data_IF_643203014063
#
_entry.id   IF_643203014063
#
_cell.length_a   1.000
_cell.length_b   1.000
_cell.length_c   1.000
_cell.angle_alpha   90.00
_cell.angle_beta   90.00
_cell.angle_gamma   90.00
#
_symmetry.space_group_name_H-M   'P 1'
#
loop_
_entity.id
_entity.type
_entity.pdbx_description
1 polymer ?
#
# COMPACT_ATOMS: atom_id res chain seq x y z
N UNK A 1 -15.18 21.60 20.20
CA UNK A 1 -15.38 20.24 20.69
C UNK A 1 -16.29 19.14 19.71
N UNK A 2 -16.68 19.60 18.57
CA UNK A 2 -17.80 18.67 18.16
C UNK A 2 -16.33 18.30 16.63
N UNK A 3 -15.98 19.63 16.84
CA UNK A 3 -14.78 18.83 15.34
C UNK A 3 -14.21 17.79 15.30
N UNK A 4 -13.63 17.74 16.54
CA UNK A 4 -12.53 17.09 16.72
C UNK A 4 -13.29 15.48 16.97
N UNK A 5 -14.46 15.44 17.67
CA UNK A 5 -15.59 14.08 17.74
C UNK A 5 -15.64 13.68 16.14
N UNK A 6 -16.23 14.69 15.48
CA UNK A 6 -16.36 13.99 14.31
C UNK A 6 -15.21 13.22 13.47
N UNK A 7 -13.92 14.24 13.66
CA UNK A 7 -12.75 13.76 13.12
C UNK A 7 -12.25 12.30 12.99
N UNK A 8 -12.22 12.35 14.55
CA UNK A 8 -12.29 10.94 15.25
C UNK A 8 -13.07 10.04 14.86
N UNK A 9 -14.24 10.16 14.92
CA UNK A 9 -15.52 8.78 14.28
C UNK A 9 -15.25 8.52 13.16
N UNK A 10 -15.17 9.18 12.05
CA UNK A 10 -14.87 9.32 10.87
C UNK A 10 -13.26 8.39 10.44
N UNK A 11 -12.46 8.90 11.52
CA UNK A 11 -11.52 8.33 11.34
C UNK A 11 -11.14 6.55 11.67
N UNK A 12 -11.81 6.53 12.70
CA UNK A 12 -12.43 5.06 12.70
C UNK A 12 -12.87 4.08 11.62
N UNK A 13 -14.16 4.63 11.39
CA UNK A 13 -14.65 4.18 10.39
C UNK A 13 -13.95 3.85 9.37
N UNK A 14 -12.91 5.20 8.84
CA UNK A 14 -12.42 5.19 7.67
C UNK A 14 -11.05 3.54 7.91
N UNK A 15 -10.79 3.56 9.14
CA UNK A 15 -9.53 2.61 9.22
C UNK A 15 -10.48 1.21 9.26
N UNK A 16 -11.67 1.03 9.54
CA UNK A 16 -12.09 -0.55 9.66
C UNK A 16 -12.33 -0.62 8.30
N UNK A 17 -12.96 0.25 7.39
CA UNK A 17 -13.41 0.21 5.99
C UNK A 17 -12.15 -0.17 4.87
N UNK A 18 -11.32 0.57 5.34
CA UNK A 18 -9.65 0.40 4.27
C UNK A 18 -9.44 -0.57 4.95
N UNK A 19 -8.93 -1.13 5.90
CA UNK A 19 -8.61 -2.69 6.62
C UNK A 19 -9.28 -3.91 5.60
N UNK A 20 -10.79 -3.65 5.28
CA UNK A 20 -11.38 -4.57 4.53
C UNK A 20 -11.19 -4.76 2.98
N UNK A 21 -10.86 -2.92 2.55
CA UNK A 21 -10.18 -3.22 1.21
C UNK A 21 -9.29 -3.51 1.01
N UNK A 22 -8.36 -3.54 1.90
CA UNK A 22 -6.78 -4.05 1.96
C UNK A 22 -6.48 -5.80 1.87
N UNK A 23 -7.90 -6.21 2.62
CA UNK A 23 -7.83 -7.81 2.17
C UNK A 23 -9.01 -8.42 1.05
N UNK A 24 -9.55 -7.13 0.24
CA UNK A 24 -9.97 -7.40 -0.92
C UNK A 24 -9.55 -8.08 -2.32
N UNK A 25 -8.14 -8.45 -1.96
CA UNK A 25 -6.76 -8.65 -3.38
C UNK A 25 -6.62 -10.32 -2.32
N UNK A 26 -7.31 -10.64 -1.14
CA UNK A 26 -7.18 -12.29 -0.64
C UNK A 26 -7.73 -13.25 -1.39
N UNK A 27 -8.46 -13.19 -1.97
CA UNK A 27 -8.96 -14.28 -2.69
C UNK A 27 -8.13 -14.46 -4.00
N UNK A 28 -7.80 -13.69 -4.77
CA UNK A 28 -7.01 -13.50 -6.16
C UNK A 28 -5.60 -13.95 -5.42
N UNK A 29 -4.89 -13.76 -4.44
CA UNK A 29 -3.73 -13.92 -4.04
C UNK A 29 -3.84 -15.91 -3.46
N UNK A 30 -4.62 -16.06 -3.08
CA UNK A 30 -4.98 -17.48 -2.85
C UNK A 30 -5.24 -18.64 -3.87
N UNK A 31 -5.92 -17.78 -5.14
CA UNK A 31 -5.84 -18.76 -6.30
C UNK A 31 -4.27 -18.66 -6.50
N UNK A 32 -3.64 -17.33 -7.08
CA UNK A 32 -2.02 -17.25 -7.60
C UNK A 32 -1.51 -18.59 -6.70
N UNK A 33 -1.69 -18.42 -5.33
CA UNK A 33 -0.41 -19.23 -4.15
C UNK A 33 -1.34 -21.05 -5.06
N UNK A 34 -2.22 -21.35 -4.93
CA UNK A 34 -2.54 -22.71 -5.60
C UNK A 34 -2.38 -23.44 -7.28
N UNK A 35 -2.24 -22.04 -7.61
CA UNK A 35 -2.15 -22.74 -9.45
C UNK A 35 -0.44 -21.93 -9.66
N UNK A 36 0.05 -21.95 -8.16
CA UNK A 36 1.56 -20.90 -8.22
C UNK A 36 2.01 -20.92 -9.89
N UNK A 37 1.13 -20.00 -10.40
CA UNK A 37 1.38 -18.82 -11.39
C UNK A 37 0.44 -17.56 -10.88
N UNK A 38 0.50 -16.32 -11.91
CA UNK A 38 -0.18 -15.15 -11.48
C UNK A 38 -1.38 -15.12 -12.55
N UNK A 39 -1.56 -16.09 -13.37
CA UNK A 39 -2.30 -16.36 -14.44
C UNK A 39 -3.43 -15.10 -15.24
N UNK A 40 -1.91 -14.01 -15.39
CA UNK A 40 -2.51 -12.91 -16.35
C UNK A 40 -2.52 -11.78 -15.48
N UNK A 41 -2.89 -11.58 -13.90
CA UNK A 41 -2.74 -10.55 -12.95
C UNK A 41 -1.52 -9.54 -13.53
N UNK A 42 -1.72 -8.48 -12.69
CA UNK A 42 -0.75 -7.31 -12.43
C UNK A 42 -0.20 -7.07 -11.69
N UNK A 43 0.89 -6.69 -11.29
CA UNK A 43 1.48 -6.36 -9.70
C UNK A 43 1.18 -4.68 -10.05
N UNK A 44 0.94 -4.20 -10.69
CA UNK A 44 0.76 -2.57 -11.15
C UNK A 44 -0.27 -2.05 -9.81
N UNK A 45 -1.19 -2.52 -9.39
CA UNK A 45 -2.83 -2.08 -8.64
C UNK A 45 -2.03 -1.89 -6.98
N UNK A 46 -0.83 -3.00 -6.94
CA UNK A 46 -0.06 -3.23 -5.08
C UNK A 46 0.90 -2.83 -5.14
N UNK A 47 1.79 -2.23 -6.08
CA UNK A 47 2.71 -1.53 -6.39
C UNK A 47 2.24 0.24 -6.18
N UNK A 48 1.77 0.55 -6.47
CA UNK A 48 0.87 1.79 -6.68
C UNK A 48 -0.17 2.40 -5.10
N UNK A 49 -0.59 0.81 -4.49
CA UNK A 49 -1.12 1.19 -3.31
C UNK A 49 -0.10 1.30 -2.20
N UNK A 50 0.80 0.45 -2.18
CA UNK A 50 1.86 0.73 -1.26
C UNK A 50 2.70 1.93 -1.28
N UNK A 51 3.17 2.59 -2.92
CA UNK A 51 3.35 4.09 -2.92
C UNK A 51 2.72 4.92 -2.54
N UNK A 52 0.94 5.08 -2.59
CA UNK A 52 0.15 5.88 -1.95
C UNK A 52 0.19 6.12 -0.55
N UNK A 53 0.21 4.61 0.26
CA UNK A 53 0.43 4.90 1.53
C UNK A 53 1.60 5.20 2.16
N UNK A 54 2.54 5.02 1.57
CA UNK A 54 3.68 5.66 2.33
C UNK A 54 3.90 6.98 2.01
N UNK A 55 3.42 7.87 0.94
CA UNK A 55 2.75 9.18 0.85
C UNK A 55 1.86 9.40 1.43
N UNK A 56 0.78 8.65 1.89
CA UNK A 56 0.02 9.30 3.36
C UNK A 56 0.82 9.06 4.97
N UNK A 57 1.35 8.47 4.71
CA UNK A 57 2.45 7.94 5.77
C UNK A 57 3.21 9.68 6.19
N UNK A 58 3.58 9.86 5.01
CA UNK A 58 4.65 10.93 4.72
C UNK A 58 3.81 12.23 4.73
N UNK A 59 2.50 12.32 4.41
CA UNK A 59 1.65 13.81 4.79
C UNK A 59 1.42 13.29 6.23
N UNK A 60 1.06 12.25 6.45
CA UNK A 60 0.50 12.71 8.02
C UNK A 60 1.58 12.58 8.83
N UNK A 61 2.69 12.60 8.61
CA UNK A 61 3.76 12.63 9.92
C UNK A 61 4.06 14.81 9.45
N UNK A 62 4.08 15.22 8.53
CA UNK A 62 3.90 16.33 8.84
C UNK A 62 2.52 17.42 9.36
N UNK A 63 1.71 16.68 9.80
CA UNK A 63 0.58 17.15 10.57
C UNK A 63 0.66 16.81 11.97
N UNK A 64 1.07 17.76 12.96
CA UNK A 64 1.43 18.22 14.04
C UNK A 64 0.60 17.29 14.88
N UNK A 65 0.31 15.87 15.43
CA UNK A 65 0.10 15.39 16.00
C UNK A 65 -1.50 14.77 15.22
N UNK A 66 -2.20 15.40 14.25
CA UNK A 66 -3.43 15.45 14.72
C UNK A 66 -3.29 13.98 13.43
N UNK A 67 -2.35 13.43 12.30
CA UNK A 67 -1.95 12.64 11.78
C UNK A 67 -2.33 10.93 12.01
N UNK A 68 -2.08 10.53 13.31
CA UNK A 68 -2.42 9.23 14.01
C UNK A 68 -3.20 8.31 13.36
N UNK A 69 -4.27 8.26 13.33
CA UNK A 69 -5.24 7.18 12.25
C UNK A 69 -4.66 7.24 10.70
N UNK A 70 -4.22 8.52 10.32
CA UNK A 70 -3.93 7.85 9.28
C UNK A 70 -2.66 7.36 9.03
N UNK A 71 -1.64 7.53 9.52
CA UNK A 71 -0.23 6.44 10.21
C UNK A 71 -0.72 4.96 10.54
N UNK A 72 -1.70 5.39 11.44
CA UNK A 72 -2.15 3.84 11.53
C UNK A 72 -2.36 2.64 10.40
N UNK A 73 -3.87 3.25 9.85
CA UNK A 73 -4.13 2.47 8.51
C UNK A 73 -3.11 1.89 7.20
N UNK A 74 -2.45 3.33 7.11
CA UNK A 74 -1.65 2.92 5.96
C UNK A 74 -0.40 2.50 6.59
N UNK A 75 0.00 2.61 7.57
CA UNK A 75 1.48 1.28 7.63
C UNK A 75 0.65 0.24 7.70
N UNK A 76 -0.55 -0.17 8.25
CA UNK A 76 -1.44 -1.53 8.02
C UNK A 76 -1.20 -2.18 6.43
N UNK A 77 -1.77 -1.12 5.69
CA UNK A 77 -1.75 -1.38 3.91
C UNK A 77 -0.30 -1.37 3.62
N UNK A 78 0.49 -0.76 3.94
CA UNK A 78 2.04 -1.16 3.61
C UNK A 78 2.62 -2.78 3.88
N UNK A 79 1.85 -2.94 5.16
CA UNK A 79 2.46 -4.49 5.58
C UNK A 79 1.59 -5.21 4.60
N UNK A 80 0.47 -5.50 3.74
CA UNK A 80 -0.39 -5.68 3.40
C UNK A 80 -0.37 -6.04 2.27
N UNK A 81 0.58 -4.35 1.37
CA UNK A 81 0.72 -4.57 0.01
C UNK A 81 2.18 -5.11 -0.09
N UNK A 82 3.10 -4.99 1.04
CA UNK A 82 4.22 -5.83 0.50
C UNK A 82 3.99 -7.52 0.35
N UNK A 83 3.08 -7.78 1.37
CA UNK A 83 3.17 -8.90 1.43
C UNK A 83 2.54 -9.59 -0.04
N UNK A 84 1.66 -8.83 -0.70
CA UNK A 84 1.24 -9.28 -1.87
C UNK A 84 1.92 -8.70 -2.59
N UNK A 85 3.36 -8.24 -3.03
CA UNK A 85 3.99 -7.88 -4.06
C UNK A 85 5.01 -8.94 -3.94
N UNK A 86 5.30 -9.70 -2.25
CA UNK A 86 6.65 -10.52 -2.18
C UNK A 86 5.71 -11.77 -2.91
N UNK A 87 4.64 -11.92 -2.51
CA UNK A 87 4.10 -13.03 -3.28
C UNK A 87 3.61 -13.04 -5.01
N UNK A 88 3.27 -12.07 -5.21
CA UNK A 88 3.49 -12.16 -6.77
C UNK A 88 4.59 -12.18 -7.43
N UNK A 89 5.72 -11.43 -6.59
CA UNK A 89 7.28 -11.74 -7.17
C UNK A 89 7.64 -12.95 -7.09
N UNK A 90 7.10 -13.84 -6.16
CA UNK A 90 7.43 -15.20 -6.04
C UNK A 90 6.57 -16.46 -7.25
N UNK A 91 5.24 -16.13 -7.44
CA UNK A 91 4.98 -16.56 -8.64
C UNK A 91 4.99 -16.23 -10.10
N UNK A 92 5.01 -15.07 -10.07
CA UNK A 92 5.47 -14.26 -11.59
C UNK A 92 6.46 -15.39 -12.30
N UNK A 93 6.45 -15.13 -13.83
CA UNK A 93 7.42 -15.34 -14.72
C UNK A 93 8.39 -14.58 -14.36
N UNK A 94 9.62 -14.59 -15.41
CA UNK A 94 10.75 -13.96 -14.90
C UNK A 94 10.11 -13.04 -15.54
N UNK A 95 9.98 -12.43 -17.12
CA UNK A 95 9.10 -10.96 -17.40
C UNK A 95 8.59 -10.09 -16.82
N UNK A 96 7.43 -10.70 -16.50
CA UNK A 96 6.49 -10.24 -15.39
C UNK A 96 7.40 -9.57 -13.70
N UNK A 97 8.42 -10.39 -13.01
CA UNK A 97 8.77 -9.98 -12.01
C UNK A 97 9.87 -9.00 -12.01
N UNK A 98 10.45 -9.08 -13.58
CA UNK A 98 11.53 -8.23 -14.06
C UNK A 98 10.63 -7.06 -14.05
N UNK A 99 9.75 -6.91 -14.43
CA UNK A 99 8.73 -5.87 -14.62
C UNK A 99 7.97 -5.08 -13.36
N UNK A 100 8.06 -5.91 -12.45
CA UNK A 100 7.16 -6.00 -11.33
C UNK A 100 8.76 -4.71 -10.20
N UNK A 101 9.56 -5.47 -10.67
CA UNK A 101 11.16 -4.90 -9.74
C UNK A 101 11.69 -3.56 -10.16
N UNK A 102 11.31 -3.71 -11.36
CA UNK A 102 11.68 -2.07 -12.04
C UNK A 102 10.22 -1.10 -11.70
N UNK A 103 9.36 -1.86 -11.90
CA UNK A 103 8.37 -0.39 -11.55
C UNK A 103 8.45 -0.20 -9.84
N UNK A 104 8.31 -1.31 -8.85
CA UNK A 104 8.53 -1.17 -7.64
C UNK A 104 10.23 -0.44 -7.23
N UNK A 105 11.57 -0.05 -7.90
CA UNK A 105 12.43 0.34 -7.72
C UNK A 105 12.32 1.86 -7.98
N UNK A 106 11.36 2.09 -9.44
CA UNK A 106 11.51 3.25 -10.00
C UNK A 106 10.06 4.13 -9.23
N UNK A 107 9.54 3.36 -8.70
CA UNK A 107 8.09 4.21 -8.17
C UNK A 107 8.56 4.17 -6.51
N UNK A 108 8.29 3.14 -6.25
CA UNK A 108 8.57 3.24 -4.18
C UNK A 108 9.77 3.41 -3.52
N UNK A 109 10.90 3.43 -4.10
CA UNK A 109 12.40 3.79 -3.78
C UNK A 109 12.41 5.14 -4.25
N UNK A 110 12.70 5.25 -5.53
CA UNK A 110 13.25 6.52 -6.44
C UNK A 110 12.45 7.96 -6.24
N UNK A 111 11.45 6.88 -6.99
CA UNK A 111 10.53 8.38 -6.50
C UNK A 111 9.59 8.48 -4.99
N UNK A 112 9.57 8.01 -4.53
CA UNK A 112 9.40 8.32 -3.06
C UNK A 112 10.94 9.01 -2.34
N UNK A 113 12.35 8.57 -2.58
CA UNK A 113 13.22 9.34 -2.34
C UNK A 113 13.00 10.58 -2.98
N UNK A 114 12.82 10.44 -3.98
CA UNK A 114 13.07 12.20 -4.78
C UNK A 114 12.21 13.31 -4.41
N UNK A 115 10.83 12.61 -3.89
CA UNK A 115 9.75 13.78 -3.23
C UNK A 115 10.57 14.10 -1.72
N UNK A 116 10.91 12.97 -0.63
CA UNK A 116 11.52 13.60 0.72
C UNK A 116 12.85 14.52 0.27
N UNK A 117 13.40 14.30 -0.65
CA UNK A 117 14.73 15.09 -0.90
C UNK A 117 14.11 16.71 -1.58
N UNK A 118 12.90 16.74 -1.98
CA UNK A 118 12.57 17.89 -2.61
C UNK A 118 11.82 18.73 -1.41
N UNK A 119 11.13 17.99 -0.66
CA UNK A 119 10.28 18.40 0.53
C UNK A 119 10.65 18.90 1.77
N UNK A 120 11.88 18.48 2.14
CA UNK A 120 12.69 18.78 3.20
C UNK A 120 13.24 19.79 2.64
#
# INVERSE_FOLDING_TARGET
MSLNVLAFTFGIMGNIISFIVFLAPVPTFVRICKKKSIEGFQSLPYVSALFSAMLWIYYAMQKDGSGFLLITINSVGCFIETIYIILFITYANKKARISTLKVLGLLNFLGFAAIILVCE
#
